data_IF_238525165603
#
_entry.id   IF_238525165603
#
_cell.length_a   1.000
_cell.length_b   1.000
_cell.length_c   1.000
_cell.angle_alpha   90.00
_cell.angle_beta   90.00
_cell.angle_gamma   90.00
#
_symmetry.space_group_name_H-M   'P 1'
#
loop_
_entity.id
_entity.type
_entity.pdbx_description
1 polymer ?
#
# COMPACT_ATOMS: atom_id res chain seq x y z
N UNK A 1 1.43 26.33 16.85
CA UNK A 1 2.71 25.52 16.95
C UNK A 1 2.91 24.54 15.90
N UNK A 2 4.09 24.72 15.35
CA UNK A 2 4.67 23.73 13.96
C UNK A 2 5.16 23.04 14.48
N UNK A 3 4.77 21.42 14.72
CA UNK A 3 5.95 20.50 14.90
C UNK A 3 7.02 20.32 14.09
N UNK A 4 8.09 20.04 14.60
CA UNK A 4 9.25 19.94 14.27
C UNK A 4 10.39 18.30 13.86
N UNK A 5 9.05 17.58 14.65
CA UNK A 5 9.59 15.84 14.41
C UNK A 5 8.39 14.91 14.90
N UNK A 6 8.24 13.95 14.41
CA UNK A 6 7.16 12.92 14.40
C UNK A 6 8.30 11.41 14.84
N UNK A 7 7.22 10.86 16.06
CA UNK A 7 7.68 9.04 16.41
C UNK A 7 6.85 8.40 15.02
N UNK A 8 8.00 7.89 14.62
CA UNK A 8 6.37 7.08 13.80
C UNK A 8 6.51 5.45 14.69
N UNK A 9 5.33 4.98 14.67
CA UNK A 9 5.33 3.66 15.73
C UNK A 9 5.17 2.60 14.43
N UNK A 10 5.71 1.49 14.88
CA UNK A 10 5.10 0.32 13.86
C UNK A 10 4.46 -1.05 14.74
N UNK A 11 3.83 -1.81 14.31
CA UNK A 11 3.40 -2.67 14.73
C UNK A 11 4.05 -4.08 14.86
N UNK A 12 3.50 -4.51 13.36
CA UNK A 12 4.12 -6.09 13.01
C UNK A 12 5.63 -6.19 13.21
N UNK A 13 6.29 -4.93 12.67
CA UNK A 13 7.80 -5.24 12.86
C UNK A 13 8.28 -5.69 14.56
N UNK A 14 7.48 -5.09 15.35
CA UNK A 14 8.03 -5.21 16.62
C UNK A 14 8.14 -6.57 16.79
N UNK A 15 7.45 -7.77 16.51
CA UNK A 15 7.46 -9.04 16.44
C UNK A 15 8.40 -9.85 15.81
N UNK A 16 9.61 -9.23 14.97
CA UNK A 16 10.51 -9.93 14.00
C UNK A 16 11.29 -10.26 14.92
N UNK A 17 11.84 -10.30 16.20
CA UNK A 17 12.77 -10.96 16.71
C UNK A 17 13.97 -10.21 16.28
N UNK A 18 15.00 -11.58 16.19
CA UNK A 18 16.38 -10.68 15.63
C UNK A 18 16.67 -10.00 14.31
N UNK A 19 16.23 -9.95 13.40
CA UNK A 19 15.77 -10.03 12.06
C UNK A 19 15.21 -8.10 11.86
N UNK A 20 14.27 -7.88 12.89
CA UNK A 20 13.58 -6.67 12.84
C UNK A 20 14.30 -5.37 12.28
N UNK A 21 15.68 -5.15 12.80
CA UNK A 21 16.78 -4.00 11.92
C UNK A 21 16.36 -4.43 10.55
N UNK A 22 16.17 -5.21 9.69
CA UNK A 22 15.89 -5.17 8.05
C UNK A 22 14.81 -4.49 8.12
N UNK A 23 14.14 -4.92 9.16
CA UNK A 23 12.75 -4.36 8.79
C UNK A 23 12.57 -2.37 9.37
N UNK A 24 13.16 -2.32 10.21
CA UNK A 24 13.47 -0.91 10.54
C UNK A 24 14.12 -0.33 9.17
N UNK A 25 15.35 -0.50 8.71
CA UNK A 25 16.10 -0.12 7.74
C UNK A 25 15.32 -0.09 6.53
N UNK A 26 14.50 -1.06 6.21
CA UNK A 26 13.32 -0.65 4.77
C UNK A 26 12.30 0.14 5.39
N UNK A 27 11.74 0.60 6.15
CA UNK A 27 10.76 1.48 6.63
C UNK A 27 11.43 2.76 6.95
N UNK A 28 12.76 3.05 7.42
CA UNK A 28 13.31 4.27 7.32
C UNK A 28 13.97 4.51 5.78
N UNK A 29 14.22 3.61 5.03
CA UNK A 29 14.10 4.32 3.25
C UNK A 29 13.41 4.44 2.90
N UNK A 30 11.94 3.97 3.28
CA UNK A 30 10.79 4.52 2.57
C UNK A 30 10.47 5.51 2.94
N UNK A 31 10.18 5.61 4.48
CA UNK A 31 9.76 7.37 5.04
C UNK A 31 10.90 8.21 4.22
N UNK A 32 12.01 8.06 4.11
CA UNK A 32 12.59 8.76 3.52
C UNK A 32 12.69 9.39 1.66
N UNK A 33 11.92 7.98 1.15
CA UNK A 33 11.31 8.33 -0.19
C UNK A 33 9.89 9.01 -0.21
N UNK A 34 9.18 8.93 0.42
CA UNK A 34 7.87 9.35 0.61
C UNK A 34 7.93 11.27 0.64
N UNK A 35 9.51 11.30 1.66
CA UNK A 35 9.12 12.59 2.25
C UNK A 35 10.08 13.20 0.91
N UNK A 36 10.35 13.12 0.08
CA UNK A 36 10.54 13.59 -0.79
C UNK A 36 10.16 14.32 -2.07
N UNK A 37 9.14 14.35 -1.84
CA UNK A 37 8.02 15.03 -2.46
C UNK A 37 7.29 16.20 -2.03
N UNK A 38 7.98 16.33 -0.33
CA UNK A 38 7.67 17.17 0.55
C UNK A 38 8.56 17.99 0.43
N UNK A 39 8.07 19.61 0.41
CA UNK A 39 9.09 20.45 0.69
C UNK A 39 9.57 20.44 1.69
N UNK A 40 11.05 21.07 1.99
CA UNK A 40 11.34 20.55 2.72
C UNK A 40 12.70 19.67 3.17
N UNK A 41 14.05 19.39 4.01
CA UNK A 41 14.51 18.89 4.41
C UNK A 41 14.29 18.15 6.08
N UNK A 42 14.68 16.36 5.69
CA UNK A 42 13.85 15.91 6.90
C UNK A 42 15.25 14.83 7.20
N UNK A 43 15.75 15.02 8.38
CA UNK A 43 16.47 13.86 8.83
C UNK A 43 15.44 12.67 9.91
N UNK A 44 16.05 10.84 9.00
CA UNK A 44 15.22 10.09 9.93
C UNK A 44 16.28 9.27 10.13
N UNK A 45 16.02 8.92 11.88
CA UNK A 45 16.80 8.07 12.46
C UNK A 45 16.17 7.09 13.40
N UNK A 46 16.90 6.27 13.79
CA UNK A 46 16.64 5.04 14.42
C UNK A 46 17.01 5.25 15.72
N UNK A 47 17.01 5.01 16.97
CA UNK A 47 17.28 5.56 17.92
C UNK A 47 16.30 4.67 19.02
N UNK A 48 16.93 3.42 19.83
CA UNK A 48 16.18 2.73 20.86
C UNK A 48 14.77 1.86 20.47
N UNK A 49 15.07 1.45 18.92
CA UNK A 49 13.62 0.94 18.95
C UNK A 49 12.81 1.79 18.37
N UNK A 50 12.82 2.98 18.44
CA UNK A 50 11.98 3.98 17.80
C UNK A 50 12.80 4.89 16.39
N UNK A 51 11.32 5.01 15.55
CA UNK A 51 11.78 5.74 14.38
C UNK A 51 11.48 7.08 14.35
N UNK A 52 12.30 8.34 14.45
CA UNK A 52 12.13 9.36 14.73
C UNK A 52 12.23 10.41 13.08
N UNK A 53 11.36 11.14 12.75
CA UNK A 53 11.69 12.14 11.60
C UNK A 53 11.39 13.67 12.13
N UNK A 54 12.56 14.15 11.67
CA UNK A 54 12.93 15.39 12.44
C UNK A 54 12.91 16.39 10.89
N UNK A 55 12.20 17.40 10.92
CA UNK A 55 12.17 18.35 9.79
C UNK A 55 13.54 19.26 10.72
N UNK A 56 14.37 19.69 9.52
CA UNK A 56 16.03 20.45 9.70
C UNK A 56 15.54 21.67 8.82
N UNK A 57 14.32 22.11 8.30
CA UNK A 57 13.81 23.60 7.40
C UNK A 57 12.40 23.78 7.38
N UNK A 58 12.23 24.68 7.31
CA UNK A 58 10.24 24.53 7.24
C UNK A 58 10.10 23.46 6.10
N UNK A 59 8.53 23.67 6.84
CA UNK A 59 7.62 22.40 5.65
C UNK A 59 6.66 22.04 5.84
N UNK A 60 5.69 22.05 5.12
CA UNK A 60 4.41 21.54 5.16
C UNK A 60 3.90 20.25 5.73
N UNK A 61 3.31 20.76 7.13
CA UNK A 61 2.70 19.31 8.02
C UNK A 61 1.64 18.74 7.05
N UNK A 62 1.06 19.28 6.69
CA UNK A 62 -0.31 18.71 5.43
C UNK A 62 0.31 17.56 4.98
N UNK A 63 0.99 18.08 4.18
CA UNK A 63 2.32 17.12 2.73
C UNK A 63 3.39 16.44 3.66
N UNK A 64 3.60 16.37 4.47
CA UNK A 64 4.51 15.56 5.18
C UNK A 64 3.92 14.72 6.04
N UNK A 65 2.20 14.52 6.68
CA UNK A 65 1.83 13.66 7.27
C UNK A 65 1.33 13.03 6.27
N UNK A 66 0.49 13.43 4.97
CA UNK A 66 0.01 12.61 3.83
C UNK A 66 1.11 11.65 3.27
N UNK A 67 2.03 11.96 2.91
CA UNK A 67 3.18 10.88 2.35
C UNK A 67 3.41 10.34 3.69
N UNK A 68 3.61 10.03 4.42
CA UNK A 68 3.60 9.60 6.00
C UNK A 68 2.60 8.32 6.02
N UNK A 69 1.26 8.44 5.70
CA UNK A 69 0.08 7.62 5.50
C UNK A 69 0.33 6.95 4.47
N UNK A 70 1.15 7.10 3.37
CA UNK A 70 1.44 6.23 2.41
C UNK A 70 2.02 4.87 2.59
N UNK A 71 2.95 4.96 3.58
CA UNK A 71 4.09 4.27 3.93
C UNK A 71 4.06 2.84 4.82
N UNK A 72 3.73 1.78 4.24
CA UNK A 72 3.71 0.47 4.77
C UNK A 72 4.58 0.10 5.87
N UNK A 73 4.00 -0.30 7.07
CA UNK A 73 4.65 -0.38 8.10
C UNK A 73 4.84 0.74 9.12
N UNK A 74 3.92 1.85 9.03
CA UNK A 74 3.66 2.68 10.02
C UNK A 74 2.19 2.31 10.72
N UNK A 75 2.44 2.29 11.38
CA UNK A 75 1.03 2.24 12.83
C UNK A 75 0.37 3.38 12.92
N UNK A 76 1.30 4.10 13.62
CA UNK A 76 0.80 5.25 14.01
C UNK A 76 2.15 6.66 13.92
N UNK A 77 1.59 7.90 13.25
CA UNK A 77 2.25 9.06 13.10
C UNK A 77 1.84 9.98 14.29
N UNK A 78 2.89 10.36 15.21
CA UNK A 78 2.80 10.54 15.83
C UNK A 78 3.86 12.57 16.09
N UNK A 79 3.16 13.48 15.92
CA UNK A 79 3.63 14.81 16.17
C UNK A 79 4.00 14.55 17.20
N UNK A 80 5.31 15.59 17.21
CA UNK A 80 5.68 15.80 19.07
C UNK A 80 6.68 16.71 18.75
N UNK A 81 6.86 17.13 20.30
CA UNK A 81 7.66 18.09 20.66
C UNK A 81 9.21 17.38 21.28
N UNK A 82 10.32 17.77 20.94
CA UNK A 82 11.23 17.34 21.86
C UNK A 82 11.99 18.16 22.39
N UNK A 83 12.23 17.91 23.93
CA UNK A 83 12.92 18.71 24.91
C UNK A 83 14.63 17.94 25.03
N UNK A 84 15.71 18.94 24.22
CA UNK A 84 16.64 18.32 24.33
C UNK A 84 17.51 17.74 26.04
N UNK A 85 16.99 18.49 26.74
CA UNK A 85 17.60 18.90 28.28
C UNK A 85 16.44 17.54 29.14
N UNK A 86 17.04 17.62 29.94
CA UNK A 86 16.06 16.33 31.06
C UNK A 86 15.88 17.01 32.33
N UNK A 87 15.86 18.68 32.63
CA UNK A 87 15.34 19.03 33.71
C UNK A 87 14.26 18.65 34.16
N UNK A 88 13.89 18.37 35.05
CA UNK A 88 12.19 18.12 35.89
C UNK A 88 11.14 19.79 35.69
N UNK A 89 11.85 20.62 35.94
CA UNK A 89 11.01 21.82 35.87
C UNK A 89 10.71 22.61 34.05
N UNK A 90 12.01 22.66 33.71
CA UNK A 90 11.88 22.87 32.15
C UNK A 90 10.39 21.89 31.72
N UNK A 91 10.88 20.53 32.31
CA UNK A 91 9.45 19.76 31.39
C UNK A 91 8.03 20.29 31.98
N UNK A 92 7.94 21.08 33.23
CA UNK A 92 6.89 21.24 33.87
C UNK A 92 6.62 22.38 32.52
N UNK A 93 7.38 23.12 32.63
CA UNK A 93 6.80 24.61 31.59
C UNK A 93 6.91 24.40 30.35
N UNK A 94 7.65 22.75 29.37
CA UNK A 94 6.93 22.65 28.07
C UNK A 94 5.71 21.95 28.28
N UNK A 95 5.28 21.55 29.05
CA UNK A 95 4.24 20.59 29.18
C UNK A 95 2.98 21.37 29.26
N UNK A 96 3.03 22.69 29.91
CA UNK A 96 2.26 23.43 29.98
C UNK A 96 2.16 24.50 28.69
N UNK A 97 2.79 24.70 27.91
CA UNK A 97 3.29 25.22 26.62
C UNK A 97 2.57 24.64 25.56
N UNK A 98 2.54 23.10 25.55
CA UNK A 98 2.52 22.10 24.74
C UNK A 98 0.75 22.44 24.42
N UNK A 99 0.14 21.88 26.23
CA UNK A 99 -1.41 22.30 26.04
C UNK A 99 -1.78 22.87 26.15
N UNK A 100 -0.81 24.63 26.16
CA UNK A 100 -1.70 25.94 25.72
C UNK A 100 -1.69 25.68 24.39
N UNK A 101 -0.71 25.50 23.40
CA UNK A 101 -0.64 25.65 21.89
C UNK A 101 -1.11 24.82 21.31
N UNK A 102 -1.83 23.18 21.61
CA UNK A 102 -2.01 22.26 20.80
C UNK A 102 -3.56 22.39 21.08
N UNK A 103 -4.44 22.66 22.44
CA UNK A 103 -5.42 22.60 22.62
C UNK A 103 -6.55 23.96 23.05
N UNK A 104 -6.48 24.81 22.25
CA UNK A 104 -7.07 25.58 22.35
C UNK A 104 -8.42 26.04 23.38
N UNK A 105 -8.93 24.93 22.91
CA UNK A 105 -10.23 24.90 23.51
C UNK A 105 -9.60 24.23 25.22
N UNK A 106 -10.14 24.92 26.24
CA UNK A 106 -9.87 23.99 27.58
C UNK A 106 -10.88 23.78 28.80
N UNK A 107 -12.08 23.25 27.76
CA UNK A 107 -12.87 22.76 28.18
C UNK A 107 -12.86 21.15 28.20
N UNK A 108 -11.82 20.59 28.41
CA UNK A 108 -11.41 19.09 27.76
C UNK A 108 -11.01 18.21 28.87
N UNK A 109 -11.46 17.19 28.85
CA UNK A 109 -10.58 15.97 29.47
C UNK A 109 -9.25 15.57 29.49
N UNK A 110 -8.69 15.02 30.57
CA UNK A 110 -7.13 14.71 29.96
C UNK A 110 -6.49 13.45 31.02
N UNK A 111 -5.59 12.96 30.78
CA UNK A 111 -4.98 11.94 31.45
C UNK A 111 -3.07 12.58 30.54
N UNK A 112 -2.23 12.37 32.09
CA UNK A 112 -0.94 12.13 31.53
C UNK A 112 -0.35 10.59 31.60
N UNK A 113 0.10 10.25 30.32
CA UNK A 113 1.16 8.57 30.72
C UNK A 113 2.29 8.95 30.28
N UNK A 114 2.90 8.83 31.06
CA UNK A 114 4.72 9.09 31.35
C UNK A 114 5.17 7.51 31.11
N UNK A 115 6.19 7.49 30.50
CA UNK A 115 6.83 6.23 30.12
C UNK A 115 8.36 6.22 30.13
N UNK A 116 9.40 5.97 31.35
CA UNK A 116 10.32 6.12 31.10
C UNK A 116 11.45 5.03 30.00
N UNK A 117 11.83 4.80 29.25
CA UNK A 117 13.11 4.14 28.63
C UNK A 117 14.49 4.52 29.26
N UNK A 118 14.77 5.44 29.93
CA UNK A 118 16.06 5.62 30.81
C UNK A 118 15.26 5.17 32.23
N UNK A 119 16.31 4.64 32.66
CA UNK A 119 15.35 4.28 34.22
C UNK A 119 16.59 4.88 35.13
N UNK A 120 17.59 5.74 34.59
CA UNK A 120 18.24 6.56 35.78
C UNK A 120 17.59 7.61 35.37
N UNK A 121 16.50 8.01 35.32
CA UNK A 121 16.03 9.63 35.44
C UNK A 121 15.35 9.57 36.62
N UNK A 122 15.45 10.38 38.11
CA UNK A 122 15.34 10.09 39.05
C UNK A 122 13.93 10.51 39.55
N UNK A 123 12.61 10.65 38.38
CA UNK A 123 11.35 11.17 38.85
C UNK A 123 11.30 9.78 37.98
N UNK A 124 9.87 8.97 38.77
CA UNK A 124 9.61 7.96 38.25
C UNK A 124 8.11 8.24 37.62
N UNK A 125 8.04 7.00 36.32
CA UNK A 125 6.40 7.73 35.85
C UNK A 125 5.55 7.75 36.56
N UNK A 126 5.10 7.11 37.22
CA UNK A 126 3.98 7.90 38.39
C UNK A 126 3.76 9.07 38.64
N UNK A 127 5.19 9.26 39.64
CA UNK A 127 5.29 10.72 39.86
C UNK A 127 4.84 12.04 38.65
N UNK A 128 5.45 11.73 37.44
CA UNK A 128 5.85 12.31 36.29
C UNK A 128 4.25 12.38 35.89
N UNK A 129 4.00 11.42 35.88
CA UNK A 129 1.76 11.64 35.66
C UNK A 129 1.08 12.84 36.47
N UNK A 130 1.45 12.78 38.19
CA UNK A 130 0.51 13.66 39.23
C UNK A 130 0.97 15.16 38.65
N UNK A 131 2.48 15.00 38.63
CA UNK A 131 3.11 16.71 38.48
C UNK A 131 2.83 17.08 37.53
N UNK A 132 2.57 16.55 36.41
CA UNK A 132 2.32 17.58 35.50
C UNK A 132 1.06 17.49 34.81
N UNK A 133 -0.15 16.48 35.37
CA UNK A 133 -1.59 16.22 35.70
C UNK A 133 -1.65 17.91 36.66
N UNK A 134 -0.81 18.04 37.93
CA UNK A 134 -1.31 19.47 38.47
C UNK A 134 -0.98 20.29 37.55
N UNK A 135 0.43 20.53 37.47
CA UNK A 135 0.78 21.69 36.99
C UNK A 135 -0.18 22.29 35.41
N UNK A 136 -0.70 21.29 34.40
CA UNK A 136 -1.69 21.92 33.73
C UNK A 136 -3.06 21.86 34.42
N UNK A 137 -3.63 21.64 35.63
CA UNK A 137 -4.72 22.04 36.24
C UNK A 137 -4.75 23.59 37.01
N UNK A 138 -3.19 23.83 37.34
CA UNK A 138 -3.06 25.26 37.86
C UNK A 138 -3.13 26.13 36.97
N UNK A 139 -2.35 25.68 35.46
CA UNK A 139 -2.63 26.73 34.80
C UNK A 139 -3.94 26.60 33.70
N UNK A 140 -4.39 25.65 33.51
CA UNK A 140 -5.75 25.69 33.18
C UNK A 140 -7.28 24.84 33.39
N UNK A 141 -7.72 25.82 34.73
CA UNK A 141 -8.53 25.21 35.50
C UNK A 141 -9.91 24.81 34.85
N UNK A 142 -10.36 25.52 33.37
CA UNK A 142 -11.22 24.45 32.84
C UNK A 142 -11.07 23.42 32.78
N UNK A 143 -9.63 22.84 32.53
CA UNK A 143 -9.65 21.21 32.26
C UNK A 143 -9.70 20.54 33.45
N UNK A 144 -10.20 19.29 33.16
CA UNK A 144 -10.37 18.22 33.99
C UNK A 144 -9.14 17.01 33.56
N UNK A 145 -8.92 16.43 34.71
CA UNK A 145 -8.79 15.13 34.97
C UNK A 145 -9.96 13.71 34.48
N UNK A 146 -9.53 12.54 33.57
CA UNK A 146 -9.92 11.89 33.96
C UNK A 146 -9.41 10.43 33.03
N UNK A 147 -9.23 9.62 34.64
CA UNK A 147 -8.17 8.72 34.15
C UNK A 147 -8.57 7.25 32.99
N UNK A 148 -9.98 7.33 32.98
CA UNK A 148 -10.44 5.75 32.37
C UNK A 148 -10.80 6.65 30.64
N UNK A 149 -11.70 7.85 30.16
CA UNK A 149 -12.14 8.28 29.21
C UNK A 149 -11.62 9.55 29.13
N UNK A 150 -10.29 9.83 29.11
CA UNK A 150 -9.96 11.06 28.77
C UNK A 150 -10.18 11.74 27.21
N UNK A 151 -10.20 12.88 26.70
CA UNK A 151 -10.62 13.54 25.63
C UNK A 151 -8.92 13.65 25.08
N UNK A 152 -8.08 13.96 26.15
CA UNK A 152 -6.97 13.79 25.48
C UNK A 152 -5.54 13.29 26.40
N UNK A 153 -4.76 12.21 25.99
CA UNK A 153 -3.88 11.61 26.49
C UNK A 153 -2.48 12.40 26.12
N UNK A 154 -1.55 12.83 27.07
CA UNK A 154 -0.53 13.79 26.90
C UNK A 154 0.47 12.19 27.04
N UNK A 155 1.34 12.25 26.23
CA UNK A 155 2.20 10.87 26.62
C UNK A 155 3.87 11.74 26.89
N UNK A 156 4.69 11.45 27.95
CA UNK A 156 5.88 12.17 28.54
C UNK A 156 7.12 10.50 28.22
N UNK A 157 7.40 10.64 27.03
CA UNK A 157 8.46 9.70 27.03
C UNK A 157 9.75 10.40 27.17
N UNK A 158 10.32 10.01 28.29
CA UNK A 158 12.03 10.08 28.97
C UNK A 158 12.31 9.43 28.49
N UNK A 159 13.65 9.51 26.88
CA UNK A 159 15.02 8.42 26.58
C UNK A 159 16.00 9.35 26.86
N UNK A 160 16.75 9.01 25.95
CA UNK A 160 17.93 10.30 25.97
C UNK A 160 17.29 11.75 25.94
N UNK A 161 16.65 11.85 25.07
CA UNK A 161 15.36 13.31 25.33
C UNK A 161 14.24 12.95 25.73
N UNK A 162 13.22 14.10 26.06
CA UNK A 162 12.02 14.32 26.49
C UNK A 162 10.96 14.03 24.90
N UNK A 163 10.71 13.42 25.27
CA UNK A 163 9.63 13.75 23.41
C UNK A 163 8.03 13.81 24.39
N UNK A 164 7.39 14.44 24.02
CA UNK A 164 5.85 15.51 24.35
C UNK A 164 4.65 15.25 23.23
N UNK A 165 3.76 14.49 22.98
CA UNK A 165 3.19 14.03 21.76
C UNK A 165 1.71 13.50 22.54
N UNK A 166 0.33 14.24 21.91
CA UNK A 166 -1.09 13.63 22.16
C UNK A 166 -1.26 13.14 21.22
N UNK A 167 -1.30 13.70 19.99
CA UNK A 167 -1.93 12.87 18.92
C UNK A 167 -1.37 11.77 17.87
N UNK A 168 -1.96 11.07 18.03
CA UNK A 168 -1.83 9.39 17.14
C UNK A 168 -2.39 9.69 15.84
N UNK A 169 -2.21 9.58 14.23
CA UNK A 169 -2.49 9.94 13.28
C UNK A 169 -2.34 8.25 12.63
N UNK A 170 -3.38 7.51 12.25
CA UNK A 170 -3.17 6.11 11.98
C UNK A 170 -2.47 6.18 10.57
N UNK A 171 -1.41 5.22 10.75
CA UNK A 171 -1.00 4.82 9.03
C UNK A 171 -1.20 3.34 8.76
N UNK A 172 -1.22 3.31 7.78
CA UNK A 172 -1.41 2.15 6.87
C UNK A 172 -1.19 0.61 7.39
N UNK A 173 -0.35 0.80 8.62
CA UNK A 173 0.07 -0.77 8.87
C UNK A 173 0.82 -1.60 7.67
N UNK A 174 0.50 -2.67 7.98
CA UNK A 174 1.55 -4.02 7.11
C UNK A 174 2.98 -3.63 7.39
N UNK A 175 4.12 -3.90 6.16
CA UNK A 175 5.01 -4.53 6.30
C UNK A 175 5.87 -3.43 5.01
N UNK A 176 6.92 -3.33 5.43
CA UNK A 176 7.89 -2.34 4.34
C UNK A 176 8.26 -3.42 2.90
N UNK A 177 8.04 -2.27 2.22
CA UNK A 177 7.70 -2.89 0.84
C UNK A 177 9.17 -3.43 0.72
N UNK A 178 9.21 -4.77 -0.32
CA UNK A 178 10.55 -4.90 -0.72
C UNK A 178 11.18 -6.11 0.35
N UNK A 179 10.42 -6.23 1.11
CA UNK A 179 10.87 -7.29 2.82
C UNK A 179 10.54 -8.38 2.41
N UNK A 180 9.27 -9.10 1.65
CA UNK A 180 8.72 -10.09 1.68
C UNK A 180 9.08 -10.88 -0.49
N UNK A 181 9.69 -10.45 -0.89
CA UNK A 181 10.14 -10.86 -2.12
C UNK A 181 9.66 -9.60 -3.12
N UNK A 182 9.47 -10.17 -4.56
CA UNK A 182 8.29 -9.35 -5.47
C UNK A 182 7.61 -10.47 -6.05
N UNK A 183 6.43 -9.56 -6.97
CA UNK A 183 5.19 -10.38 -7.40
C UNK A 183 4.90 -9.19 -8.82
N UNK A 184 4.45 -9.96 -9.55
CA UNK A 184 3.88 -9.64 -10.89
C UNK A 184 2.26 -9.73 -10.66
N UNK A 185 1.89 -8.26 -10.70
CA UNK A 185 0.63 -8.09 -11.03
C UNK A 185 -0.08 -7.57 -12.12
N UNK A 186 -1.20 -8.42 -12.61
CA UNK A 186 -1.90 -8.18 -14.32
C UNK A 186 -3.25 -6.70 -13.85
N UNK A 187 -2.22 -5.94 -13.99
CA UNK A 187 -3.19 -4.41 -14.33
C UNK A 187 -3.66 -4.32 -15.39
N UNK A 188 -5.34 -3.97 -14.96
CA UNK A 188 -6.18 -4.01 -15.95
C UNK A 188 -6.89 -2.17 -15.22
N UNK A 189 -7.78 -1.83 -16.44
CA UNK A 189 -8.07 -0.63 -16.25
C UNK A 189 -9.48 -0.65 -15.11
N UNK A 190 -9.78 -1.70 -14.77
CA UNK A 190 -10.99 -2.48 -14.12
C UNK A 190 -10.42 -1.66 -12.32
N UNK A 191 -11.68 -2.15 -11.54
CA UNK A 191 -11.31 -1.69 -10.26
C UNK A 191 -10.42 -2.25 -9.30
N UNK A 192 -10.55 -3.32 -9.21
CA UNK A 192 -9.94 -4.72 -8.77
C UNK A 192 -8.81 -4.82 -8.95
N UNK A 193 -8.18 -4.91 -9.72
CA UNK A 193 -6.48 -5.11 -9.84
C UNK A 193 -5.65 -4.19 -9.15
N UNK A 194 -5.58 -2.84 -9.23
CA UNK A 194 -5.06 -1.61 -8.66
C UNK A 194 -5.37 -2.27 -7.08
N UNK A 195 -6.25 -2.89 -6.29
CA UNK A 195 -6.53 -2.65 -5.00
C UNK A 195 -6.47 -4.03 -4.36
N UNK A 196 -5.57 -5.10 -5.63
CA UNK A 196 -5.10 -6.28 -5.39
C UNK A 196 -3.41 -5.94 -5.03
N UNK A 197 -3.06 -5.01 -6.07
CA UNK A 197 -1.70 -4.79 -6.06
C UNK A 197 -1.52 -4.26 -4.37
N UNK A 198 -2.33 -3.44 -4.20
CA UNK A 198 -1.61 -2.38 -2.95
C UNK A 198 -2.46 -3.07 -1.96
N UNK A 199 -2.90 -4.21 -1.72
CA UNK A 199 -3.37 -5.07 -0.42
C UNK A 199 -1.70 -6.16 -0.30
N UNK A 200 -1.49 -6.77 -1.33
CA UNK A 200 -0.44 -7.23 -1.85
C UNK A 200 1.34 -6.25 -1.26
N UNK A 201 1.35 -5.42 -2.00
CA UNK A 201 2.40 -4.30 -1.56
C UNK A 201 2.59 -3.93 -0.14
N UNK A 202 1.04 -4.18 0.68
CA UNK A 202 1.08 -3.47 1.86
C UNK A 202 1.02 -4.78 2.55
N UNK A 203 1.71 -6.20 2.65
CA UNK A 203 2.12 -7.22 2.97
C UNK A 203 3.85 -7.24 2.75
N UNK A 204 4.24 -6.06 2.05
CA UNK A 204 5.77 -6.11 1.90
C UNK A 204 6.59 -6.58 0.52
N UNK A 205 5.45 -6.73 -0.39
CA UNK A 205 5.88 -7.39 -1.31
C UNK A 205 6.18 -6.27 -2.62
N UNK A 206 7.30 -6.00 -3.31
CA UNK A 206 6.85 -5.29 -4.56
C UNK A 206 6.67 -5.59 -5.58
N UNK A 207 6.03 -4.80 -5.98
CA UNK A 207 5.35 -4.95 -7.22
C UNK A 207 5.78 -4.73 -8.39
N UNK A 208 5.91 -5.83 -9.51
CA UNK A 208 5.62 -4.89 -10.97
C UNK A 208 4.78 -4.97 -11.85
N UNK A 209 4.21 -4.99 -12.73
CA UNK A 209 2.64 -4.82 -13.44
C UNK A 209 3.06 -5.23 -14.54
N UNK A 210 2.29 -5.88 -15.30
CA UNK A 210 1.81 -6.43 -16.92
C UNK A 210 0.41 -6.08 -17.11
N UNK A 211 0.18 -5.32 -18.13
CA UNK A 211 -0.97 -4.53 -18.76
C UNK A 211 -1.01 -5.42 -20.34
N UNK A 212 -2.25 -5.95 -20.49
CA UNK A 212 -2.80 -6.35 -22.06
C UNK A 212 -3.04 -5.32 -22.84
N UNK A 213 -2.70 -4.80 -24.09
CA UNK A 213 -3.10 -3.90 -24.93
C UNK A 213 -3.09 -4.59 -26.25
N UNK A 214 -4.26 -4.32 -26.44
CA UNK A 214 -4.68 -5.10 -28.30
C UNK A 214 -5.27 -3.80 -29.33
N UNK A 215 -4.05 -3.16 -29.62
CA UNK A 215 -4.10 -1.65 -30.59
C UNK A 215 -4.71 -2.24 -31.84
N UNK A 216 -5.98 -2.18 -32.89
CA UNK A 216 -6.40 -0.93 -32.44
C UNK A 216 -8.11 -1.02 -31.86
N UNK A 217 -8.21 -1.70 -31.08
CA UNK A 217 -9.25 -2.59 -30.32
C UNK A 217 -9.12 -1.58 -29.14
N UNK A 218 -8.18 -1.50 -28.20
CA UNK A 218 -8.36 -0.73 -27.27
C UNK A 218 -7.85 0.72 -27.28
N UNK A 219 -7.94 1.69 -26.86
CA UNK A 219 -7.47 3.08 -27.67
C UNK A 219 -6.32 3.25 -26.27
N UNK A 220 -5.22 4.60 -27.01
CA UNK A 220 -4.25 4.64 -26.29
C UNK A 220 -4.63 5.92 -25.17
N UNK A 221 -6.36 5.89 -24.85
CA UNK A 221 -6.31 6.52 -23.85
C UNK A 221 -6.85 5.41 -22.51
N UNK A 222 -6.73 3.95 -23.02
CA UNK A 222 -6.99 2.52 -22.28
C UNK A 222 -5.73 2.73 -21.42
N UNK A 223 -4.74 2.40 -22.57
CA UNK A 223 -3.48 2.00 -22.05
C UNK A 223 -3.06 3.57 -20.89
N UNK A 224 -3.28 4.68 -21.25
CA UNK A 224 -2.97 5.87 -20.63
C UNK A 224 -4.11 5.63 -19.15
N UNK A 225 -5.23 5.58 -18.94
CA UNK A 225 -5.90 4.79 -17.74
C UNK A 225 -4.83 3.77 -17.15
N UNK A 226 -4.20 2.81 -17.46
CA UNK A 226 -3.89 1.91 -16.62
C UNK A 226 -2.26 2.68 -16.08
N UNK A 227 -1.65 3.22 -17.12
CA UNK A 227 -0.45 3.82 -16.53
C UNK A 227 -0.74 4.93 -15.14
N UNK A 228 -1.76 5.31 -15.37
CA UNK A 228 -2.06 6.73 -14.34
C UNK A 228 -2.30 5.70 -13.24
N UNK A 229 -3.40 4.55 -13.21
CA UNK A 229 -3.70 3.55 -12.16
C UNK A 229 -2.34 3.13 -11.61
N UNK A 230 -1.28 2.22 -12.65
CA UNK A 230 0.35 2.08 -11.99
C UNK A 230 0.56 3.15 -11.07
N UNK A 231 1.00 4.41 -11.52
CA UNK A 231 1.06 5.92 -10.92
C UNK A 231 0.38 5.80 -9.41
N UNK A 232 -0.86 5.57 -9.26
CA UNK A 232 -1.54 5.86 -8.29
C UNK A 232 -1.97 4.56 -7.27
N UNK A 233 -0.81 3.40 -7.76
CA UNK A 233 -0.53 2.57 -6.94
C UNK A 233 0.50 2.32 -6.77
N UNK A 234 1.54 3.06 -7.03
CA UNK A 234 3.55 3.18 -7.19
C UNK A 234 3.76 3.91 -5.84
N UNK A 235 2.28 5.47 -5.47
CA UNK A 235 2.74 5.63 -4.01
C UNK A 235 2.29 4.89 -3.01
N UNK A 236 2.33 4.29 -2.57
CA UNK A 236 2.09 3.38 -1.65
C UNK A 236 3.37 1.81 -1.92
N UNK A 237 2.97 1.65 -3.33
CA UNK A 237 4.10 0.26 -3.25
C UNK A 237 5.30 0.39 -3.93
N UNK A 238 6.01 1.93 -4.07
CA UNK A 238 7.16 2.61 -4.38
C UNK A 238 7.04 2.53 -6.02
N UNK A 239 8.57 2.22 -6.72
CA UNK A 239 7.90 2.29 -8.09
C UNK A 239 8.11 1.56 -8.56
N UNK A 240 6.82 1.43 -9.76
CA UNK A 240 5.96 -0.01 -10.31
C UNK A 240 7.06 -0.17 -11.50
N UNK A 241 7.81 -0.98 -12.21
CA UNK A 241 7.79 -1.53 -13.69
C UNK A 241 6.41 -1.72 -14.19
N UNK A 242 5.69 -1.28 -15.48
CA UNK A 242 4.96 -1.74 -16.07
C UNK A 242 5.08 -2.13 -17.26
N UNK A 243 4.56 -3.39 -17.52
CA UNK A 243 5.31 -4.08 -18.95
C UNK A 243 3.98 -4.11 -19.57
N UNK A 244 3.90 -3.52 -20.61
CA UNK A 244 2.93 -3.32 -21.73
C UNK A 244 2.71 -4.56 -22.80
N UNK A 245 2.24 -5.71 -22.73
CA UNK A 245 2.22 -6.32 -23.78
C UNK A 245 1.21 -5.84 -25.05
N UNK A 246 1.30 -6.07 -26.23
CA UNK A 246 0.99 -6.22 -27.57
C UNK A 246 0.09 -7.66 -27.35
N UNK A 247 -0.83 -7.48 -27.34
CA UNK A 247 -1.91 -8.77 -27.47
C UNK A 247 -3.21 -9.01 -28.58
N UNK A 248 -2.77 -7.99 -29.61
CA UNK A 248 -3.44 -8.20 -30.62
C UNK A 248 -3.44 -9.41 -31.94
N UNK A 249 -2.16 -9.76 -31.78
CA UNK A 249 -2.09 -10.96 -32.73
C UNK A 249 -2.65 -11.96 -32.23
N UNK A 250 -2.36 -12.26 -31.33
CA UNK A 250 -2.81 -13.76 -30.12
C UNK A 250 -4.15 -13.51 -29.95
N UNK A 251 -4.72 -12.55 -29.67
CA UNK A 251 -5.97 -12.38 -29.29
C UNK A 251 -7.07 -12.50 -30.74
N UNK A 252 -6.53 -12.07 -31.78
CA UNK A 252 -7.45 -12.14 -32.88
C UNK A 252 -7.37 -13.91 -33.97
N UNK A 253 -5.73 -14.41 -33.24
CA UNK A 253 -5.69 -16.24 -33.97
C UNK A 253 -6.49 -16.67 -32.84
N UNK A 254 -6.76 -16.17 -31.64
CA UNK A 254 -7.63 -17.41 -30.67
C UNK A 254 -9.05 -17.10 -31.26
N UNK A 255 -9.35 -16.12 -31.96
CA UNK A 255 -10.53 -15.73 -31.82
C UNK A 255 -11.04 -16.27 -33.45
N UNK A 256 -10.36 -16.66 -33.87
CA UNK A 256 -10.30 -17.44 -35.67
C UNK A 256 -10.12 -18.89 -35.65
N UNK A 257 -9.47 -18.97 -34.43
CA UNK A 257 -9.30 -20.84 -34.52
C UNK A 257 -10.15 -21.63 -33.05
N UNK A 258 -10.48 -20.93 -31.81
CA UNK A 258 -11.27 -21.29 -30.87
C UNK A 258 -12.78 -20.95 -31.22
N UNK A 259 -13.64 -21.81 -30.09
CA UNK A 259 -15.01 -21.66 -30.02
C UNK A 259 -15.10 -20.20 -29.12
N UNK A 260 -16.11 -19.58 -29.71
CA UNK A 260 -16.19 -17.99 -29.21
C UNK A 260 -17.00 -18.18 -27.44
N UNK A 261 -17.53 -19.09 -27.01
CA UNK A 261 -17.37 -19.52 -25.83
C UNK A 261 -16.79 -19.47 -24.76
N UNK A 262 -15.20 -20.26 -25.59
CA UNK A 262 -14.62 -20.13 -24.18
C UNK A 262 -13.16 -19.40 -24.54
N UNK A 263 -13.60 -18.38 -25.57
CA UNK A 263 -12.23 -17.14 -26.10
C UNK A 263 -11.90 -16.29 -24.52
N UNK A 264 -12.79 -16.28 -23.55
CA UNK A 264 -12.62 -15.55 -22.30
C UNK A 264 -11.42 -16.55 -21.45
N UNK A 265 -11.61 -17.49 -21.37
CA UNK A 265 -11.04 -18.73 -20.77
C UNK A 265 -9.42 -18.64 -21.73
N UNK A 266 -9.61 -18.94 -22.87
CA UNK A 266 -8.08 -19.25 -23.61
C UNK A 266 -7.58 -18.20 -23.70
N UNK A 267 -7.75 -16.87 -23.68
CA UNK A 267 -7.53 -15.60 -23.56
C UNK A 267 -6.41 -15.42 -22.44
N UNK A 268 -7.36 -15.85 -21.49
CA UNK A 268 -7.02 -15.67 -20.30
C UNK A 268 -5.59 -16.84 -19.94
N UNK A 269 -5.64 -18.01 -20.37
CA UNK A 269 -4.12 -18.90 -19.97
C UNK A 269 -3.20 -18.35 -20.32
N UNK A 270 -3.33 -17.73 -21.99
CA UNK A 270 -2.42 -17.12 -22.63
C UNK A 270 -1.80 -15.51 -21.61
N UNK A 271 -2.61 -14.81 -21.15
CA UNK A 271 -2.13 -13.68 -20.62
C UNK A 271 -1.44 -14.41 -19.39
N UNK A 272 -1.94 -15.07 -18.55
CA UNK A 272 -0.90 -15.89 -17.31
C UNK A 272 0.17 -16.65 -17.62
N UNK A 273 0.05 -17.39 -18.96
CA UNK A 273 1.44 -17.50 -19.12
C UNK A 273 2.78 -16.67 -19.44
N UNK A 274 2.24 -15.68 -20.27
CA UNK A 274 2.94 -14.32 -20.82
C UNK A 274 3.40 -13.63 -19.58
N UNK A 275 2.73 -13.43 -18.56
CA UNK A 275 2.71 -12.80 -17.26
C UNK A 275 3.82 -13.66 -16.04
N UNK A 276 3.34 -15.18 -16.35
CA UNK A 276 4.35 -16.10 -15.40
C UNK A 276 5.80 -15.77 -16.11
N UNK A 277 6.28 -15.32 -17.63
CA UNK A 277 7.45 -15.51 -18.30
C UNK A 277 8.19 -13.82 -18.00
N UNK A 278 7.16 -13.16 -18.04
CA UNK A 278 7.80 -11.74 -17.42
C UNK A 278 8.05 -11.76 -16.01
N UNK A 279 7.43 -12.38 -15.42
CA UNK A 279 7.41 -12.66 -13.86
C UNK A 279 8.81 -13.32 -13.71
N UNK A 280 9.22 -13.94 -14.08
CA UNK A 280 10.60 -15.02 -14.46
C UNK A 280 11.74 -14.30 -14.47
N UNK A 281 11.42 -13.68 -15.92
CA UNK A 281 12.71 -12.58 -16.62
C UNK A 281 13.55 -11.35 -15.58
N UNK A 282 12.01 -10.94 -14.65
CA UNK A 282 11.93 -9.60 -13.64
C UNK A 282 12.48 -10.46 -12.02
N UNK A 283 12.57 -11.48 -11.99
CA UNK A 283 12.52 -12.13 -10.74
C UNK A 283 11.59 -12.14 -10.26
N UNK A 284 10.07 -11.88 -10.30
CA UNK A 284 8.74 -11.89 -9.40
C UNK A 284 8.66 -13.60 -9.14
N UNK A 285 8.22 -13.67 -7.92
CA UNK A 285 7.83 -15.44 -7.33
C UNK A 285 6.76 -15.69 -7.28
N UNK A 286 5.43 -14.92 -7.91
CA UNK A 286 4.32 -15.21 -7.48
C UNK A 286 3.63 -13.97 -8.66
N UNK A 287 2.55 -14.35 -9.16
CA UNK A 287 1.44 -13.38 -10.13
C UNK A 287 0.52 -12.47 -8.75
N UNK A 288 -0.06 -11.74 -9.19
CA UNK A 288 -1.67 -11.12 -8.80
C UNK A 288 -2.25 -10.64 -9.65
N UNK A 289 -3.87 -11.35 -9.58
CA UNK A 289 -4.58 -11.24 -10.27
C UNK A 289 -6.39 -10.65 -9.36
N UNK A 290 -6.95 -9.63 -10.27
CA UNK A 290 -7.93 -8.91 -9.72
C UNK A 290 -9.35 -9.59 -10.06
N UNK A 291 -9.23 -11.13 -9.33
CA UNK A 291 -10.31 -11.65 -9.41
C UNK A 291 -11.56 -11.48 -8.46
N UNK A 292 -12.77 -11.72 -8.04
CA UNK A 292 -13.53 -12.51 -7.48
C UNK A 292 -14.79 -13.53 -7.40
N UNK A 293 -14.24 -14.31 -6.89
CA UNK A 293 -15.72 -15.69 -6.79
C UNK A 293 -17.43 -15.15 -7.40
N UNK A 294 -17.47 -15.61 -8.57
CA UNK A 294 -18.99 -14.90 -8.96
C UNK A 294 -18.97 -13.60 -9.49
N UNK A 295 -18.45 -13.00 -9.78
CA UNK A 295 -18.65 -11.32 -10.24
C UNK A 295 -18.56 -10.96 -11.39
N UNK A 296 -18.30 -11.92 -11.82
CA UNK A 296 -18.66 -11.93 -13.62
C UNK A 296 -18.33 -13.37 -14.26
N UNK A 297 -18.79 -14.06 -15.25
CA UNK A 297 -18.57 -15.27 -16.10
C UNK A 297 -17.46 -16.16 -15.74
N UNK A 298 -16.37 -14.90 -16.00
CA UNK A 298 -14.92 -15.74 -16.00
C UNK A 298 -14.55 -15.81 -14.74
N UNK A 299 -14.97 -15.77 -13.88
CA UNK A 299 -14.79 -15.57 -12.15
C UNK A 299 -15.47 -16.74 -11.55
N UNK A 300 -16.27 -18.11 -12.09
CA UNK A 300 -16.58 -18.96 -11.33
C UNK A 300 -15.32 -20.47 -11.09
N UNK A 301 -15.38 -20.94 -9.92
CA UNK A 301 -14.19 -21.55 -9.30
C UNK A 301 -13.43 -22.77 -10.35
N UNK A 302 -14.41 -22.99 -11.31
CA UNK A 302 -13.95 -23.70 -12.58
C UNK A 302 -13.16 -22.84 -13.60
N UNK A 303 -13.77 -22.21 -13.74
CA UNK A 303 -13.18 -20.81 -15.10
C UNK A 303 -11.54 -20.09 -14.40
N UNK A 304 -11.88 -20.26 -12.60
CA UNK A 304 -10.05 -19.72 -11.82
C UNK A 304 -9.33 -20.82 -12.30
N UNK A 305 -9.81 -22.51 -12.00
CA UNK A 305 -9.15 -23.03 -12.35
C UNK A 305 -8.67 -23.79 -13.42
N UNK A 306 -9.30 -23.58 -14.38
CA UNK A 306 -8.60 -23.70 -15.74
C UNK A 306 -7.99 -22.86 -15.94
N UNK A 307 -8.18 -21.00 -15.84
CA UNK A 307 -6.90 -20.51 -15.90
C UNK A 307 -5.83 -20.65 -15.27
N UNK A 308 -5.96 -21.20 -13.65
CA UNK A 308 -4.85 -21.71 -13.25
C UNK A 308 -3.76 -22.32 -13.30
N UNK A 309 -4.08 -23.80 -13.96
CA UNK A 309 -3.53 -24.22 -14.44
C UNK A 309 -2.34 -24.67 -14.91
N UNK A 310 -2.17 -23.22 -16.00
CA UNK A 310 -0.93 -22.70 -16.87
C UNK A 310 0.40 -22.01 -15.95
N UNK A 311 -0.36 -21.89 -14.55
CA UNK A 311 0.81 -21.39 -14.30
C UNK A 311 1.83 -22.54 -13.36
N UNK A 312 3.34 -22.31 -13.20
CA UNK A 312 3.82 -23.23 -12.07
C UNK A 312 4.01 -22.32 -10.55
N UNK A 313 4.03 -21.13 -10.82
CA UNK A 313 4.28 -20.09 -9.78
C UNK A 313 2.85 -19.77 -8.94
N UNK A 314 2.80 -19.29 -7.80
CA UNK A 314 1.80 -18.90 -6.31
C UNK A 314 0.92 -18.05 -7.46
N UNK A 315 -0.82 -17.99 -7.46
CA UNK A 315 -1.09 -17.03 -7.74
C UNK A 315 -1.88 -16.53 -6.46
N UNK A 316 -1.56 -14.66 -6.01
CA UNK A 316 -2.52 -14.34 -5.05
C UNK A 316 -3.99 -13.81 -5.89
N UNK A 317 -5.07 -13.93 -5.02
CA UNK A 317 -6.07 -13.23 -5.45
C UNK A 317 -6.68 -12.40 -4.17
N UNK A 318 -6.47 -11.29 -3.70
CA UNK A 318 -6.94 -10.93 -2.29
C UNK A 318 -7.72 -10.42 -2.08
N UNK A 319 -8.77 -10.20 -3.40
CA UNK A 319 -10.09 -9.66 -3.05
C UNK A 319 -10.68 -11.02 -3.72
N UNK A 320 -10.80 -12.10 -3.46
CA UNK A 320 -11.72 -13.34 -4.13
C UNK A 320 -12.51 -13.93 -3.12
N UNK A 321 -12.57 -13.24 -2.00
CA UNK A 321 -13.98 -13.24 -1.10
C UNK A 321 -14.63 -12.17 -0.82
N UNK A 322 -14.39 -10.92 -1.28
CA UNK A 322 -14.53 -9.78 -1.04
C UNK A 322 -16.02 -9.30 -2.14
N UNK A 323 -16.82 -9.01 -1.81
CA UNK A 323 -18.35 -8.06 -2.55
C UNK A 323 -17.75 -7.25 -3.28
N UNK A 324 -18.84 -6.47 -4.05
CA UNK A 324 -18.09 -5.43 -5.08
C UNK A 324 -17.67 -4.43 -4.00
N UNK A 325 -18.73 -3.75 -2.73
CA UNK A 325 -18.56 -2.62 -2.12
C UNK A 325 -17.35 -2.73 -1.31
N UNK A 326 -17.48 -3.85 -1.01
CA UNK A 326 -15.93 -3.57 -0.06
C UNK A 326 -14.61 -3.61 -1.28
N UNK A 327 -14.44 -3.74 -2.32
CA UNK A 327 -13.69 -3.71 -3.33
C UNK A 327 -13.81 -2.36 -3.62
N UNK A 328 -14.64 -1.09 -3.88
CA UNK A 328 -15.02 -0.06 -3.84
C UNK A 328 -14.53 0.69 -3.03
N UNK A 329 -14.54 0.32 -1.38
CA UNK A 329 -14.28 0.81 -0.51
C UNK A 329 -12.64 0.73 -0.21
N UNK A 330 -11.95 0.09 -0.72
CA UNK A 330 -10.25 0.38 -0.79
C UNK A 330 -10.53 0.91 -2.06
N UNK A 331 -10.76 0.69 -3.19
CA UNK A 331 -10.79 1.88 -4.13
C UNK A 331 -10.58 3.22 -4.08
N UNK A 332 -11.06 3.76 -2.94
CA UNK A 332 -11.80 5.15 -2.61
C UNK A 332 -10.57 5.16 -1.77
N UNK A 333 -10.15 4.37 -0.87
CA UNK A 333 -9.35 4.79 0.03
C UNK A 333 -8.01 4.92 -0.53
N UNK A 334 -7.45 4.62 -1.64
CA UNK A 334 -6.24 4.30 -2.15
C UNK A 334 -6.64 5.59 -3.27
N UNK A 335 -7.33 5.63 -3.44
CA UNK A 335 -7.30 7.37 -4.80
C UNK A 335 -7.66 6.45 -6.29
N UNK A 336 -7.79 5.13 -6.38
CA UNK A 336 -7.52 4.77 -7.79
C UNK A 336 -9.32 4.91 -8.29
N UNK A 337 -10.41 5.17 -7.64
CA UNK A 337 -11.94 4.71 -8.13
C UNK A 337 -12.24 5.80 -9.22
N UNK A 338 -11.65 6.95 -9.05
CA UNK A 338 -12.53 7.99 -10.02
C UNK A 338 -11.67 7.65 -11.46
N UNK A 339 -10.28 7.11 -11.07
CA UNK A 339 -9.84 6.48 -12.80
C UNK A 339 -10.08 5.29 -13.03
N UNK A 340 -10.39 4.53 -12.33
CA UNK A 340 -10.87 3.40 -12.78
C UNK A 340 -12.37 2.86 -13.24
N UNK A 341 -13.26 3.93 -13.06
CA UNK A 341 -14.58 3.87 -13.87
C UNK A 341 -14.44 4.75 -14.80
N UNK A 342 -13.64 5.44 -15.20
CA UNK A 342 -13.68 5.86 -16.33
C UNK A 342 -13.66 4.93 -17.81
N UNK A 343 -14.64 5.22 -18.90
CA UNK A 343 -15.10 4.64 -19.86
C UNK A 343 -14.26 4.31 -21.03
N UNK A 344 -13.13 3.60 -20.70
CA UNK A 344 -12.38 3.30 -21.48
C UNK A 344 -11.90 1.63 -21.34
N UNK A 345 -12.10 1.22 -22.44
CA UNK A 345 -12.64 -0.66 -22.37
C UNK A 345 -11.03 -1.41 -22.36
N UNK A 346 -10.87 -2.54 -21.39
CA UNK A 346 -9.95 -3.31 -21.70
C UNK A 346 -9.91 -4.68 -22.67
N UNK A 347 -9.04 -4.84 -23.18
CA UNK A 347 -8.31 -5.62 -24.37
C UNK A 347 -9.65 -7.08 -23.89
N UNK A 348 -9.71 -7.79 -22.81
CA UNK A 348 -10.80 -8.83 -22.38
C UNK A 348 -12.32 -8.48 -22.84
N UNK A 349 -12.53 -7.13 -23.08
CA UNK A 349 -14.15 -7.29 -22.96
C UNK A 349 -14.41 -7.08 -24.51
N UNK A 350 -13.12 -6.90 -25.78
CA UNK A 350 -13.70 -6.30 -27.19
C UNK A 350 -14.73 -7.74 -27.76
N UNK A 351 -14.05 -8.66 -27.05
CA UNK A 351 -14.84 -10.04 -27.82
C UNK A 351 -15.23 -10.98 -27.14
N UNK A 352 -15.60 -10.63 -26.13
CA UNK A 352 -17.00 -11.31 -25.38
C UNK A 352 -17.83 -12.10 -25.76
N UNK A 353 -17.89 -13.44 -26.01
CA UNK A 353 -19.14 -13.91 -26.72
C UNK A 353 -20.39 -13.38 -25.75
N UNK A 354 -21.65 -14.13 -26.38
CA UNK A 354 -22.98 -14.10 -25.82
C UNK A 354 -23.54 -14.47 -24.53
N UNK A 355 -22.96 -15.95 -24.63
CA UNK A 355 -22.68 -16.76 -23.57
C UNK A 355 -21.61 -17.52 -23.61
N UNK A 356 -20.63 -16.62 -22.64
CA UNK A 356 -19.36 -17.62 -22.43
C UNK A 356 -19.46 -18.56 -21.47
N UNK A 357 -18.68 -19.66 -21.52
CA UNK A 357 -18.69 -20.79 -20.76
C UNK A 357 -18.41 -20.50 -19.32
N UNK A 358 -19.35 -20.82 -18.32
CA UNK A 358 -19.37 -20.05 -17.06
C UNK A 358 -18.41 -21.73 -15.71
N UNK A 359 -18.54 -22.47 -17.01
CA UNK A 359 -17.90 -24.19 -16.39
C UNK A 359 -17.46 -25.06 -17.28
N UNK A 360 -16.28 -24.45 -17.57
CA UNK A 360 -15.34 -24.78 -18.81
C UNK A 360 -14.85 -26.09 -18.58
N UNK A 361 -15.13 -27.61 -19.38
CA UNK A 361 -13.94 -28.45 -19.12
C UNK A 361 -12.65 -28.67 -19.78
N UNK A 362 -12.13 -28.80 -18.65
CA UNK A 362 -10.01 -28.71 -18.79
C UNK A 362 -10.28 -29.22 -19.71
N UNK A 363 -10.59 -30.80 -20.41
CA UNK A 363 -9.81 -31.64 -21.02
C UNK A 363 -10.56 -30.31 -22.90
N UNK A 364 -11.52 -29.93 -22.89
CA UNK A 364 -12.30 -29.05 -23.93
C UNK A 364 -11.65 -28.23 -24.09
N UNK A 365 -11.17 -27.61 -23.27
CA UNK A 365 -10.44 -26.44 -23.85
C UNK A 365 -8.85 -27.01 -24.27
N UNK A 366 -8.15 -27.87 -23.18
CA UNK A 366 -7.00 -28.23 -24.20
C UNK A 366 -7.30 -28.83 -25.37
N UNK A 367 -8.40 -29.26 -26.09
CA UNK A 367 -8.31 -29.37 -27.16
C UNK A 367 -8.43 -28.44 -27.95
N UNK A 368 -9.26 -27.21 -27.70
CA UNK A 368 -9.18 -26.07 -28.51
C UNK A 368 -8.10 -25.05 -28.83
N UNK A 369 -7.26 -25.44 -27.65
CA UNK A 369 -5.81 -24.84 -27.81
C UNK A 369 -4.83 -25.67 -28.31
N UNK A 370 -5.08 -27.25 -28.85
CA UNK A 370 -4.30 -27.34 -30.05
C UNK A 370 -4.47 -27.35 -31.17
N UNK A 371 -5.79 -26.08 -31.60
CA UNK A 371 -5.97 -25.43 -32.53
C UNK A 371 -4.91 -24.35 -32.98
N UNK A 372 -4.64 -24.00 -32.28
CA UNK A 372 -3.48 -22.95 -31.89
C UNK A 372 -1.65 -22.76 -31.90
N UNK A 373 -1.64 -24.82 -31.85
CA UNK A 373 -0.06 -24.83 -31.93
C UNK A 373 0.59 -24.23 -33.28
N UNK A 374 0.15 -24.63 -34.11
CA UNK A 374 0.67 -23.74 -35.62
C UNK A 374 1.95 -22.57 -35.49
N UNK A 375 1.04 -21.45 -34.52
CA UNK A 375 1.30 -20.22 -34.70
C UNK A 375 1.20 -19.34 -33.09
N UNK A 376 0.97 -19.89 -32.22
CA UNK A 376 0.70 -19.34 -30.87
C UNK A 376 2.24 -18.88 -30.14
N UNK A 377 3.01 -19.81 -30.15
CA UNK A 377 4.04 -20.20 -29.75
C UNK A 377 5.34 -18.79 -30.54
N UNK A 378 5.20 -18.57 -32.12
CA UNK A 378 6.04 -17.53 -31.87
C UNK A 378 5.02 -16.12 -32.17
N UNK A 379 3.99 -16.22 -32.07
CA UNK A 379 3.24 -14.97 -31.81
C UNK A 379 3.16 -14.34 -30.27
N UNK A 380 3.21 -15.03 -29.09
CA UNK A 380 3.41 -14.78 -27.92
C UNK A 380 5.32 -14.90 -27.71
N UNK A 381 5.45 -15.37 -28.71
CA UNK A 381 7.53 -14.83 -28.73
C UNK A 381 7.57 -13.14 -29.45
N UNK A 382 7.05 -13.23 -30.19
CA UNK A 382 6.95 -11.98 -30.15
C UNK A 382 6.23 -10.38 -29.40
N UNK A 383 5.32 -11.28 -29.28
CA UNK A 383 4.70 -9.88 -28.03
C UNK A 383 5.73 -9.92 -26.65
N UNK A 384 6.77 -10.67 -26.50
CA UNK A 384 7.88 -10.81 -25.39
C UNK A 384 8.61 -9.84 -25.68
N UNK A 385 8.96 -10.08 -27.09
CA UNK A 385 10.06 -9.66 -27.46
C UNK A 385 10.03 -7.97 -27.97
N UNK A 386 8.63 -7.59 -27.80
CA UNK A 386 8.01 -5.96 -28.02
C UNK A 386 7.53 -5.39 -26.77
N UNK A 387 7.51 -6.22 -26.07
CA UNK A 387 6.79 -5.34 -24.89
C UNK A 387 7.65 -4.35 -24.02
N UNK A 388 6.85 -3.53 -24.05
CA UNK A 388 7.40 -1.57 -23.78
C UNK A 388 7.32 -1.81 -22.28
N UNK A 389 8.63 -1.36 -21.71
CA UNK A 389 8.39 -1.11 -20.47
C UNK A 389 8.06 0.41 -19.81
N UNK A 390 7.59 0.96 -19.07
CA UNK A 390 7.21 2.39 -18.18
C UNK A 390 7.15 1.80 -16.97
N UNK A 391 8.00 2.66 -16.55
CA UNK A 391 8.64 3.26 -14.75
C UNK A 391 7.23 4.13 -14.47
N UNK A 392 6.53 3.73 -13.22
CA UNK A 392 5.96 4.26 -12.50
C UNK A 392 5.96 4.72 -11.47
N UNK A 393 5.75 6.01 -10.95
CA UNK A 393 6.42 6.44 -9.67
C UNK A 393 5.91 6.83 -8.55
N UNK A 394 4.29 7.08 -9.06
CA UNK A 394 3.42 7.99 -7.99
C UNK A 394 3.33 9.47 -8.21
#
# INVERSE_FOLDING_TARGET
MQYQSFLIKYAEIGTKGKNRYMFEDALIKQIRYALKSVEGQFDVTKESGRIYVKAETDYDYDDAVEALKRVFGIADICPMVQIEDKDYENLKQHVVEYMDQVYPDKNITFKVNARRGDKQYPVTSEQINRDMGEVILEAFPQMRVDVHHPDVILHVEVRQRINLFSLMIPGPGGMPVGTNGRAMLLLSGGIDSPVEGYMIAKRGVKIDAVYFHAPPYTSERAKQKVVDLANLVARYAGPINLHVVNFTDIQLYIYDKCPHEELTIIMRRYMMRIAQTIAERTGSIGLITGESIGQVASQTLQSLAATNEVCTMPVFRPVIGFDKQEIVDVSEKIGTYETSIQPYEDCCTIFVAKHPVTKPNINVIHSSERRLEEKIDQLVETALETTEQILCQG
#
